data_IF_963168373693
#
_entry.id   IF_963168373693
#
_cell.length_a   1.000
_cell.length_b   1.000
_cell.length_c   1.000
_cell.angle_alpha   90.00
_cell.angle_beta   90.00
_cell.angle_gamma   90.00
#
_symmetry.space_group_name_H-M   'P 1'
#
loop_
_entity.id
_entity.type
_entity.pdbx_description
1 polymer ?
#
# COMPACT_ATOMS: atom_id res chain seq x y z
N UNK A 1 16.06 -5.11 8.44
CA UNK A 1 15.53 -5.82 6.77
C UNK A 1 14.91 -7.11 7.31
N UNK A 2 14.22 -7.00 6.54
CA UNK A 2 12.61 -8.09 6.22
C UNK A 2 13.65 -9.55 6.21
N UNK A 3 13.12 -10.53 7.06
CA UNK A 3 13.45 -11.90 7.35
C UNK A 3 13.42 -11.97 6.10
N UNK A 4 13.83 -13.71 5.13
CA UNK A 4 13.16 -14.75 3.95
C UNK A 4 11.98 -14.92 4.58
N UNK A 5 11.33 -15.21 5.09
CA UNK A 5 9.72 -15.61 5.41
C UNK A 5 8.84 -13.89 5.22
N UNK A 6 9.26 -13.17 6.19
CA UNK A 6 8.38 -11.81 5.73
C UNK A 6 9.05 -11.59 4.62
N UNK A 7 9.75 -11.87 3.71
CA UNK A 7 10.19 -11.12 2.20
C UNK A 7 8.64 -12.02 1.10
N UNK A 8 8.90 -13.65 1.41
CA UNK A 8 8.15 -14.34 1.30
C UNK A 8 6.68 -14.22 1.23
N UNK A 9 6.10 -13.35 2.57
CA UNK A 9 4.80 -13.29 2.83
C UNK A 9 4.28 -11.95 1.91
N UNK A 10 5.45 -11.01 1.94
CA UNK A 10 5.05 -9.53 1.19
C UNK A 10 5.23 -10.02 -0.20
N UNK A 11 5.55 -10.90 -0.46
CA UNK A 11 5.29 -10.98 -2.46
C UNK A 11 3.86 -12.02 -2.36
N UNK A 12 3.62 -12.61 -2.06
CA UNK A 12 2.30 -13.46 -1.48
C UNK A 12 1.30 -12.49 -1.79
N UNK A 13 0.73 -11.43 -0.87
CA UNK A 13 0.19 -10.18 -0.22
C UNK A 13 0.18 -9.52 -1.85
N UNK A 14 1.73 -9.31 -2.52
CA UNK A 14 1.37 -8.41 -3.61
C UNK A 14 0.72 -8.93 -4.67
N UNK A 15 1.09 -10.34 -5.03
CA UNK A 15 0.42 -11.47 -5.86
C UNK A 15 -1.37 -10.71 -5.47
N UNK A 16 -1.76 -11.07 -4.41
CA UNK A 16 -2.71 -10.95 -4.04
C UNK A 16 -3.86 -9.64 -4.56
N UNK A 17 -3.22 -8.91 -4.08
CA UNK A 17 -3.23 -7.33 -4.15
C UNK A 17 -3.49 -6.93 -6.23
N UNK A 18 -2.58 -7.30 -6.44
CA UNK A 18 -2.65 -7.55 -8.09
C UNK A 18 -3.87 -8.25 -8.88
N UNK A 19 -4.19 -9.58 -8.24
CA UNK A 19 -5.56 -10.01 -8.60
C UNK A 19 -6.48 -9.24 -8.12
N UNK A 20 -6.87 -9.01 -7.13
CA UNK A 20 -7.95 -7.98 -6.83
C UNK A 20 -8.71 -7.22 -7.61
N UNK A 21 -7.18 -6.16 -7.51
CA UNK A 21 -7.19 -5.25 -8.87
C UNK A 21 -7.78 -5.40 -10.28
N UNK A 22 -7.01 -6.76 -10.81
CA UNK A 22 -7.68 -7.60 -11.85
C UNK A 22 -8.88 -7.43 -12.16
N UNK A 23 -9.51 -8.56 -10.80
CA UNK A 23 -10.59 -9.33 -10.74
C UNK A 23 -12.00 -7.82 -10.60
N UNK A 24 -11.59 -6.84 -10.17
CA UNK A 24 -12.05 -5.78 -10.08
C UNK A 24 -12.14 -4.60 -11.43
N UNK A 25 -11.75 -5.52 -12.65
CA UNK A 25 -11.81 -4.41 -13.92
C UNK A 25 -11.18 -3.05 -13.58
N UNK A 26 -9.97 -2.67 -12.36
CA UNK A 26 -8.92 -1.86 -12.85
C UNK A 26 -8.46 -1.79 -13.85
N UNK A 27 -8.32 -0.44 -14.42
CA UNK A 27 -7.35 0.25 -15.82
C UNK A 27 -5.96 -0.18 -15.60
N UNK A 28 -5.10 -0.74 -16.33
CA UNK A 28 -3.86 -1.25 -16.47
C UNK A 28 -2.90 0.01 -15.77
N UNK A 29 -3.05 0.87 -15.88
CA UNK A 29 -2.35 2.29 -15.19
C UNK A 29 -3.09 2.50 -13.97
N UNK A 30 -3.75 1.82 -13.43
CA UNK A 30 -4.34 1.88 -11.75
C UNK A 30 -3.82 0.71 -11.15
N UNK A 31 -3.43 -0.29 -12.23
CA UNK A 31 -3.33 -1.90 -11.31
C UNK A 31 -1.46 -1.37 -11.26
N UNK A 32 -1.03 -0.96 -12.20
CA UNK A 32 0.81 -0.43 -12.06
C UNK A 32 0.53 0.49 -10.99
N UNK A 33 0.00 1.51 -10.79
CA UNK A 33 0.13 2.75 -9.94
C UNK A 33 -0.09 2.56 -8.33
N UNK A 34 -1.30 1.22 -7.54
CA UNK A 34 -1.24 0.56 -6.50
C UNK A 34 -0.39 -0.32 -6.73
N UNK A 35 0.19 -0.90 -7.49
CA UNK A 35 1.42 -2.12 -7.18
C UNK A 35 2.17 -1.58 -6.70
N UNK A 36 2.48 -0.03 -7.42
CA UNK A 36 3.68 0.57 -7.10
C UNK A 36 3.99 1.43 -5.78
N UNK A 37 2.51 1.81 -4.86
CA UNK A 37 2.03 1.91 -3.88
C UNK A 37 2.48 1.26 -2.90
N UNK A 38 2.30 -0.20 -2.89
CA UNK A 38 3.00 -1.36 -1.65
C UNK A 38 4.15 -1.52 -1.96
N UNK A 39 4.25 -1.64 -3.02
CA UNK A 39 5.90 -1.73 -3.13
C UNK A 39 6.99 -1.13 -2.37
N UNK A 40 6.37 0.70 -2.75
CA UNK A 40 7.54 1.95 -2.56
C UNK A 40 7.01 1.87 -0.76
N UNK A 41 6.10 1.58 -0.35
CA UNK A 41 5.88 1.70 1.33
C UNK A 41 6.51 0.37 1.92
N UNK A 42 6.28 -0.59 1.27
CA UNK A 42 6.98 -2.19 1.97
C UNK A 42 8.76 -2.17 1.63
N UNK A 43 9.34 -1.37 0.60
CA UNK A 43 10.75 -0.78 0.59
C UNK A 43 11.11 0.23 1.64
N UNK A 44 10.13 1.17 1.67
CA UNK A 44 10.45 2.41 2.76
C UNK A 44 10.25 2.28 3.92
N UNK A 45 9.79 1.65 4.43
CA UNK A 45 9.60 1.11 6.08
C UNK A 45 10.49 -0.22 6.51
N UNK A 46 10.73 -0.69 5.29
CA UNK A 46 11.08 -2.48 5.58
C UNK A 46 10.59 -3.27 6.61
N UNK A 47 9.07 -3.15 6.17
CA UNK A 47 8.12 -3.96 6.65
C UNK A 47 7.20 -4.77 5.75
N UNK A 48 7.03 -6.06 6.15
CA UNK A 48 5.83 -6.52 5.52
C UNK A 48 4.46 -5.62 5.66
N UNK A 49 3.62 -5.95 4.27
CA UNK A 49 2.59 -4.93 4.24
C UNK A 49 1.75 -4.76 5.19
N UNK A 50 1.47 -6.10 5.43
CA UNK A 50 0.12 -6.48 6.60
C UNK A 50 0.66 -6.04 7.75
N UNK A 51 1.80 -5.93 7.99
CA UNK A 51 2.29 -5.75 9.71
C UNK A 51 1.95 -4.08 9.93
N UNK A 52 1.78 -3.45 8.79
CA UNK A 52 2.11 -2.03 8.72
C UNK A 52 1.19 -1.42 9.70
N UNK A 53 1.08 -0.63 10.32
CA UNK A 53 0.68 -0.06 11.65
C UNK A 53 -0.09 1.42 10.94
N UNK A 54 -1.58 2.38 11.95
CA UNK A 54 -1.48 3.26 11.70
C UNK A 54 -0.04 4.87 11.47
N UNK A 55 0.55 4.41 12.82
CA UNK A 55 1.87 5.51 12.75
C UNK A 55 2.65 5.42 11.79
N UNK A 56 2.53 4.11 11.06
CA UNK A 56 4.06 3.79 9.95
C UNK A 56 3.45 4.62 8.45
N UNK A 57 2.10 4.38 8.39
CA UNK A 57 1.07 5.33 7.29
C UNK A 57 1.25 6.81 7.48
N UNK A 58 1.02 6.86 8.79
CA UNK A 58 0.98 8.72 9.38
C UNK A 58 2.35 8.92 8.66
N UNK A 59 3.72 8.37 9.10
CA UNK A 59 4.81 8.52 8.87
C UNK A 59 5.32 8.88 7.60
N UNK A 60 5.02 7.39 6.66
CA UNK A 60 5.57 7.30 5.34
C UNK A 60 4.62 8.96 4.75
N UNK A 61 3.06 8.92 4.96
CA UNK A 61 2.46 9.86 4.17
C UNK A 61 3.27 11.20 4.54
N UNK A 62 3.74 11.67 5.69
CA UNK A 62 4.22 12.61 6.35
C UNK A 62 5.19 13.35 5.39
N UNK A 63 6.46 12.15 5.05
CA UNK A 63 7.35 12.34 4.14
C UNK A 63 6.97 12.36 2.65
N UNK A 64 6.11 11.59 2.25
CA UNK A 64 5.98 11.59 0.94
C UNK A 64 5.54 12.93 0.54
N UNK A 65 4.07 13.50 0.91
CA UNK A 65 3.73 14.84 0.63
C UNK A 65 5.14 16.25 0.41
N UNK A 66 6.34 16.00 1.06
CA UNK A 66 7.05 16.57 1.13
C UNK A 66 8.07 16.38 -0.08
N UNK A 67 8.23 15.02 -0.96
CA UNK A 67 9.03 14.71 -1.30
C UNK A 67 8.10 14.58 -3.04
N UNK A 68 7.04 14.33 -3.03
CA UNK A 68 6.75 14.29 -4.27
C UNK A 68 5.16 14.82 -4.39
N UNK A 69 4.71 14.85 -5.72
CA UNK A 69 3.39 15.63 -6.01
C UNK A 69 1.81 14.92 -5.60
N UNK A 70 1.34 15.81 -5.05
CA UNK A 70 -0.34 15.57 -4.99
C UNK A 70 -0.66 14.18 -5.26
N UNK A 71 -0.33 14.10 -6.56
CA UNK A 71 -1.41 13.11 -7.48
C UNK A 71 -0.12 12.04 -7.50
N UNK A 72 1.21 12.06 -6.80
CA UNK A 72 1.87 10.30 -6.49
C UNK A 72 1.28 10.13 -4.80
N UNK A 73 0.86 11.25 -4.14
CA UNK A 73 0.17 10.76 -2.77
C UNK A 73 -1.00 10.42 -2.97
N UNK A 74 -1.90 10.62 -3.72
CA UNK A 74 -3.19 9.97 -3.61
C UNK A 74 -3.61 8.78 -4.62
N UNK A 75 -2.74 8.64 -5.11
CA UNK A 75 -2.32 7.07 -6.23
C UNK A 75 -1.86 6.36 -4.88
N UNK A 76 -1.08 6.45 -3.94
CA UNK A 76 -0.43 5.71 -2.79
C UNK A 76 -1.52 5.64 -1.67
N UNK A 77 -2.22 6.71 -1.47
CA UNK A 77 -3.68 7.04 -0.42
C UNK A 77 -4.46 5.55 -0.57
N UNK A 78 -4.50 5.67 -1.96
CA UNK A 78 -5.97 4.85 -2.63
C UNK A 78 -5.50 3.48 -2.64
N UNK A 79 -4.32 3.16 -3.41
CA UNK A 79 -3.46 1.77 -3.72
C UNK A 79 -3.41 1.54 -2.14
N UNK A 80 -3.05 1.80 -0.95
CA UNK A 80 -2.93 1.49 0.10
C UNK A 80 -4.22 1.25 0.67
N UNK A 81 -5.22 2.11 0.54
CA UNK A 81 -6.73 2.07 1.33
C UNK A 81 -7.29 0.51 0.68
N UNK A 82 -7.06 -0.06 -0.80
CA UNK A 82 -7.94 -0.87 -1.44
C UNK A 82 -6.63 -2.33 -1.57
N UNK A 83 -5.53 -2.01 -0.68
CA UNK A 83 -5.09 -3.46 -0.35
C UNK A 83 -5.36 -3.68 1.62
N UNK A 84 -5.60 -2.82 2.25
CA UNK A 84 -6.66 -3.33 3.28
C UNK A 84 -7.68 -3.59 3.62
N UNK A 85 -8.51 -2.93 2.66
CA UNK A 85 -9.83 -2.89 2.35
C UNK A 85 -10.31 -5.08 1.61
N UNK A 86 -9.36 -4.69 0.58
CA UNK A 86 -9.84 -6.02 -0.08
C UNK A 86 -8.72 -7.25 -0.04
N UNK A 87 -7.80 -7.15 0.12
CA UNK A 87 -6.49 -8.03 0.12
C UNK A 87 -6.74 -8.50 1.41
N UNK A 88 -6.33 -7.85 2.56
CA UNK A 88 -6.33 -7.83 4.60
C UNK A 88 -8.11 -8.24 5.10
N UNK A 89 -8.89 -7.79 4.18
CA UNK A 89 -10.58 -7.58 4.43
C UNK A 89 -10.49 -7.04 6.10
N UNK A 90 -9.71 -5.76 5.99
CA UNK A 90 -9.58 -4.78 7.18
C UNK A 90 -11.15 -3.95 7.29
N UNK A 91 -12.55 -4.48 8.05
CA UNK A 91 -13.29 -3.34 8.06
C UNK A 91 -12.97 -1.76 8.38
N UNK A 92 -11.68 -1.51 8.78
CA UNK A 92 -11.07 -0.24 9.08
C UNK A 92 -9.99 0.57 8.21
N UNK A 93 -10.30 1.82 8.02
CA UNK A 93 -9.73 2.52 6.65
C UNK A 93 -8.68 3.10 7.07
N UNK A 94 -7.41 2.47 7.90
CA UNK A 94 -6.48 2.87 8.29
C UNK A 94 -5.21 4.00 7.84
N UNK A 95 -6.13 4.11 6.20
CA UNK A 95 -5.93 5.47 5.41
C UNK A 95 -6.87 6.61 5.72
N UNK A 96 -7.59 6.57 6.50
CA UNK A 96 -8.70 7.49 6.45
C UNK A 96 -8.02 9.01 7.58
N UNK A 97 -7.50 8.55 8.48
CA UNK A 97 -6.72 9.34 9.67
C UNK A 97 -4.96 9.75 8.51
N UNK A 98 -4.75 9.50 8.04
CA UNK A 98 -3.83 10.18 7.24
C UNK A 98 -3.90 11.18 6.34
N UNK A 99 -5.04 11.84 6.63
CA UNK A 99 -5.70 12.79 5.78
C UNK A 99 -5.34 14.12 6.64
N UNK A 100 -4.05 15.24 6.97
CA UNK A 100 -4.42 16.71 6.80
C UNK A 100 -5.77 16.87 6.18
#
# INVERSE_FOLDING_TARGET
>A
MMNNEQQQRSYYLYEQHVTHLTLQGKRPATIDGYSRALRRITHHLDKSPDTLTTDDLKRYFAQLINNHSWSTVRIDRHGLQFFFKYVLQDSEDRTATCLL
#
